data_IF_299827690454
#
_entry.id   IF_299827690454
#
_cell.length_a   1.000
_cell.length_b   1.000
_cell.length_c   1.000
_cell.angle_alpha   90.00
_cell.angle_beta   90.00
_cell.angle_gamma   90.00
#
_symmetry.space_group_name_H-M   'P 1'
#
loop_
_entity.id
_entity.type
_entity.pdbx_description
1 polymer ?
#
# COMPACT_ATOMS: atom_id res chain seq x y z
N UNK A 1 30.27 -17.40 21.56
CA UNK A 1 30.47 -15.96 22.22
C UNK A 1 29.06 -15.19 21.68
N UNK A 2 28.45 -14.57 22.75
CA UNK A 2 27.43 -13.61 22.07
C UNK A 2 27.87 -12.37 21.49
N UNK A 3 27.41 -11.87 20.69
CA UNK A 3 27.27 -10.75 19.62
C UNK A 3 27.76 -9.54 21.18
N UNK A 4 27.91 -8.54 21.03
CA UNK A 4 28.11 -7.62 21.70
C UNK A 4 26.51 -6.94 21.43
N UNK A 5 26.21 -5.85 22.60
CA UNK A 5 24.52 -5.71 22.79
C UNK A 5 24.21 -4.63 21.51
N UNK A 6 25.25 -3.92 21.33
CA UNK A 6 25.24 -3.28 20.23
C UNK A 6 25.20 -3.23 18.63
N UNK A 7 26.07 -4.61 18.37
CA UNK A 7 25.70 -5.24 17.51
C UNK A 7 24.31 -5.87 17.08
N UNK A 8 23.47 -6.34 18.30
CA UNK A 8 22.22 -7.37 18.35
C UNK A 8 21.19 -6.33 17.82
N UNK A 9 21.50 -4.72 18.55
CA UNK A 9 20.80 -3.72 18.43
C UNK A 9 20.65 -3.26 16.48
N UNK A 10 21.25 -2.98 16.11
CA UNK A 10 21.79 -2.74 14.81
C UNK A 10 21.58 -3.82 13.84
N UNK A 11 21.67 -5.18 14.31
CA UNK A 11 20.66 -6.02 13.45
C UNK A 11 19.30 -6.32 13.32
N UNK A 12 18.80 -5.74 14.62
CA UNK A 12 17.44 -6.16 15.27
C UNK A 12 16.82 -5.21 14.24
N UNK A 13 17.26 -3.51 14.11
CA UNK A 13 16.81 -2.34 14.05
C UNK A 13 16.48 -2.67 12.43
N UNK A 14 17.73 -2.93 11.55
CA UNK A 14 17.85 -3.44 10.11
C UNK A 14 17.16 -4.55 9.97
N UNK A 15 16.92 -5.66 10.73
CA UNK A 15 15.92 -6.64 10.29
C UNK A 15 14.40 -6.46 10.24
N UNK A 16 14.04 -5.15 11.52
CA UNK A 16 12.36 -4.73 11.51
C UNK A 16 12.39 -3.84 10.25
N UNK A 17 13.32 -3.09 9.82
CA UNK A 17 13.51 -2.13 8.59
C UNK A 17 12.98 -2.99 6.63
N UNK A 18 13.92 -3.79 7.44
CA UNK A 18 13.71 -4.79 6.20
C UNK A 18 12.17 -5.32 6.30
N UNK A 19 12.30 -5.90 7.25
CA UNK A 19 10.33 -6.44 7.54
C UNK A 19 9.66 -5.55 6.78
N UNK A 20 9.40 -4.45 7.35
CA UNK A 20 8.40 -3.34 6.84
C UNK A 20 8.46 -2.72 5.35
N UNK A 21 9.74 -2.78 4.54
CA UNK A 21 10.20 -2.41 3.58
C UNK A 21 8.93 -3.77 2.62
N UNK A 22 8.81 -4.69 3.24
CA UNK A 22 8.56 -6.11 2.42
C UNK A 22 7.04 -5.99 2.82
N UNK A 23 6.80 -5.52 3.92
CA UNK A 23 5.50 -5.73 4.11
C UNK A 23 4.30 -4.53 3.60
N UNK A 24 5.22 -3.29 3.28
CA UNK A 24 4.69 -2.22 2.72
C UNK A 24 4.14 -2.48 1.22
N UNK A 25 5.53 -3.00 0.22
CA UNK A 25 5.60 -3.43 -0.96
C UNK A 25 4.56 -4.64 -1.39
N UNK A 26 4.39 -5.31 -0.01
CA UNK A 26 3.05 -5.98 -0.70
C UNK A 26 1.56 -5.43 -0.25
N UNK A 27 1.29 -5.08 0.29
CA UNK A 27 0.46 -4.09 0.78
C UNK A 27 0.24 -3.21 -0.64
N UNK A 28 1.14 -2.36 -1.02
CA UNK A 28 1.09 -1.86 -2.62
C UNK A 28 -0.02 -2.87 -3.54
N UNK A 29 1.20 -3.66 -3.75
CA UNK A 29 0.43 -4.83 -5.03
C UNK A 29 -1.13 -4.99 -4.75
N UNK A 30 -1.66 -5.36 -3.69
CA UNK A 30 -2.93 -5.76 -2.76
C UNK A 30 -3.82 -4.47 -3.28
N UNK A 31 -3.17 -3.38 -2.95
CA UNK A 31 -4.59 -2.01 -3.02
C UNK A 31 -4.77 -1.69 -4.30
N UNK A 32 -3.32 -1.81 -5.59
CA UNK A 32 -3.37 -1.52 -6.95
C UNK A 32 -4.37 -2.78 -7.51
N UNK A 33 -4.07 -4.16 -6.82
CA UNK A 33 -4.81 -5.30 -7.48
C UNK A 33 -6.45 -5.11 -6.99
N UNK A 34 -6.76 -4.65 -6.15
CA UNK A 34 -8.23 -4.45 -5.36
C UNK A 34 -9.18 -2.97 -6.56
N UNK A 35 -8.10 -1.75 -6.73
CA UNK A 35 -8.39 -0.82 -7.26
C UNK A 35 -9.01 -1.09 -8.57
N UNK A 36 -8.07 -2.19 -9.19
CA UNK A 36 -8.21 -2.40 -10.74
C UNK A 36 -9.44 -3.32 -10.53
N UNK A 37 -9.47 -4.01 -9.50
CA UNK A 37 -11.23 -5.09 -9.67
C UNK A 37 -12.88 -3.63 -9.18
N UNK A 38 -12.26 -2.36 -9.09
CA UNK A 38 -13.19 -1.47 -8.88
C UNK A 38 -13.72 -1.35 -7.55
N UNK A 39 -12.83 -1.70 -6.50
CA UNK A 39 -13.03 -1.84 -5.01
C UNK A 39 -12.74 -0.02 -4.50
N UNK A 40 -13.39 0.55 -3.60
CA UNK A 40 -12.79 1.84 -3.65
C UNK A 40 -11.76 1.89 -2.39
N UNK A 41 -11.09 2.99 -2.91
CA UNK A 41 -9.36 3.09 -1.77
C UNK A 41 -9.95 3.01 -0.27
N UNK A 42 -10.65 3.85 0.10
CA UNK A 42 -11.19 4.10 1.65
C UNK A 42 -11.33 2.72 2.11
N UNK A 43 -11.93 1.61 1.52
CA UNK A 43 -12.82 0.24 1.85
C UNK A 43 -11.55 -0.55 1.95
N UNK A 44 -10.47 -0.69 0.96
CA UNK A 44 -9.31 -1.66 0.90
C UNK A 44 -8.57 -0.85 2.30
N UNK A 45 -8.61 0.34 2.00
CA UNK A 45 -7.65 0.61 3.94
C UNK A 45 -7.66 0.41 4.91
N UNK A 46 -9.22 0.12 4.88
CA UNK A 46 -9.69 -0.82 6.39
C UNK A 46 -10.03 -2.13 6.04
N UNK A 47 -8.86 -2.28 5.45
CA UNK A 47 -9.19 -4.01 5.33
C UNK A 47 -7.95 -5.20 6.27
N UNK A 48 -8.73 -5.47 6.82
CA UNK A 48 -7.95 -6.63 7.89
C UNK A 48 -6.41 -6.58 7.60
N UNK A 49 -6.17 -6.90 5.78
CA UNK A 49 -4.48 -7.62 5.61
C UNK A 49 -3.75 -6.56 5.65
N UNK A 50 -4.38 -4.95 5.59
CA UNK A 50 -3.36 -3.54 5.54
C UNK A 50 -3.37 -3.52 6.95
N UNK A 51 -4.15 -3.00 7.92
CA UNK A 51 -4.35 -2.75 9.07
C UNK A 51 -3.58 -3.83 10.12
N UNK A 52 -3.65 -4.64 9.76
CA UNK A 52 -2.52 -5.58 10.33
C UNK A 52 -1.06 -5.85 10.01
N UNK A 53 -0.98 -4.97 8.75
CA UNK A 53 0.75 -4.91 8.70
C UNK A 53 1.32 -3.72 8.59
N UNK A 54 0.55 -2.31 7.97
CA UNK A 54 0.99 -1.06 7.96
C UNK A 54 0.39 -0.24 9.50
N UNK A 55 1.10 0.67 10.22
CA UNK A 55 0.79 1.25 10.86
C UNK A 55 -0.07 2.76 10.19
N UNK A 56 -0.37 3.74 11.33
CA UNK A 56 -1.27 5.18 10.13
C UNK A 56 0.56 5.46 9.65
N UNK A 57 1.22 5.90 9.80
CA UNK A 57 2.48 6.48 8.98
C UNK A 57 2.26 5.95 7.57
N UNK A 58 2.56 4.37 7.86
CA UNK A 58 2.75 3.53 6.27
C UNK A 58 1.28 3.54 5.85
N UNK A 59 0.40 4.40 6.34
CA UNK A 59 -0.74 3.88 5.37
C UNK A 59 -0.98 5.15 4.90
N UNK A 60 -0.06 6.54 5.49
CA UNK A 60 -0.08 8.01 4.34
C UNK A 60 0.96 7.47 3.85
N UNK A 61 2.43 7.18 3.51
CA UNK A 61 3.29 6.71 2.50
C UNK A 61 2.61 5.55 1.53
N UNK A 62 1.38 5.20 1.70
CA UNK A 62 0.97 4.04 0.99
C UNK A 62 0.03 4.78 0.39
N UNK A 63 -0.86 5.95 0.15
CA UNK A 63 -1.73 6.91 -0.36
C UNK A 63 -0.77 7.97 -1.23
N UNK A 64 0.45 8.39 -1.02
CA UNK A 64 1.50 8.88 -1.26
C UNK A 64 2.18 8.37 -2.44
N UNK A 65 1.76 6.94 -2.59
CA UNK A 65 3.07 6.15 -3.27
C UNK A 65 2.49 5.96 -5.14
N UNK A 66 3.46 6.90 -5.91
CA UNK A 66 3.02 7.25 -7.62
C UNK A 66 2.45 5.80 -7.98
N UNK A 67 2.63 4.57 -7.46
CA UNK A 67 1.89 3.55 -7.97
C UNK A 67 0.49 3.32 -8.20
N UNK A 68 -0.32 3.76 -6.53
CA UNK A 68 -1.51 3.87 -6.47
C UNK A 68 -2.15 5.13 -6.56
N UNK A 69 -1.14 6.04 -7.32
CA UNK A 69 -1.61 7.65 -7.31
C UNK A 69 -2.56 7.24 -8.98
N UNK A 70 -1.61 6.48 -9.84
CA UNK A 70 -1.48 6.23 -11.02
C UNK A 70 -2.58 5.45 -11.67
N UNK A 71 -3.06 4.38 -11.04
CA UNK A 71 -4.10 3.24 -10.69
C UNK A 71 -5.38 4.01 -10.27
N UNK A 72 -5.24 5.12 -9.23
CA UNK A 72 -6.37 5.66 -8.91
C UNK A 72 -7.00 6.88 -10.15
N UNK A 73 -5.55 7.39 -10.81
CA UNK A 73 -6.08 8.03 -11.58
C UNK A 73 -6.71 7.36 -12.95
N UNK A 74 -6.07 6.42 -13.78
CA UNK A 74 -6.38 5.35 -14.74
C UNK A 74 -7.69 4.77 -14.19
N UNK A 75 -8.15 4.11 -13.28
CA UNK A 75 -9.38 4.21 -12.90
C UNK A 75 -10.64 5.37 -13.20
N UNK A 76 -10.39 6.27 -12.79
CA UNK A 76 -11.24 7.45 -12.57
C UNK A 76 -11.36 7.84 -14.39
N UNK A 77 -10.41 8.01 -14.86
CA UNK A 77 -10.22 7.84 -16.67
C UNK A 77 -11.37 6.88 -17.18
N UNK A 78 -11.07 5.75 -16.93
CA UNK A 78 -12.19 4.78 -16.98
C UNK A 78 -13.59 4.92 -16.51
N UNK A 79 -13.72 5.02 -15.52
CA UNK A 79 -15.01 5.91 -15.12
C UNK A 79 -15.66 6.85 -16.02
N UNK A 80 -14.81 7.81 -16.25
CA UNK A 80 -15.81 8.79 -17.17
C UNK A 80 -15.64 9.02 -18.29
N UNK A 81 -14.66 8.11 -19.14
CA UNK A 81 -14.70 7.20 -20.05
C UNK A 81 -16.27 6.94 -20.41
N UNK A 82 -15.97 5.71 -19.64
CA UNK A 82 -17.24 4.68 -19.68
C UNK A 82 -19.21 5.44 -19.68
N UNK A 83 -19.13 6.70 -18.44
CA UNK A 83 -20.29 7.31 -18.65
C UNK A 83 -20.49 8.71 -19.86
N UNK A 84 -19.10 8.40 -20.24
CA UNK A 84 -19.78 9.84 -21.64
C UNK A 84 -20.21 9.05 -22.36
N UNK A 85 -21.00 7.67 -22.69
CA UNK A 85 -21.62 7.00 -23.69
C UNK A 85 -23.09 7.27 -22.91
N UNK A 86 -23.53 7.04 -21.81
CA UNK A 86 -24.81 6.61 -21.68
C UNK A 86 -25.61 8.49 -21.89
N UNK A 87 -25.08 9.41 -22.37
CA UNK A 87 -26.02 10.67 -22.87
C UNK A 87 -26.23 10.86 -23.90
N UNK A 88 -26.55 10.27 -24.92
CA UNK A 88 -27.14 10.71 -26.59
C UNK A 88 -27.85 8.76 -26.82
#
# INVERSE_FOLDING_TARGET
>A
MSLPDRVQKIVKDFLEDLGDNVAEERVIDYVVKELKGNRRLKSIIEDPYVKNRLNDEQIKHLIENPQIIETVDNELKKAFKSKKFDFF
#
